data_IF_033051666584
#
_entry.id   IF_033051666584
#
_cell.length_a   1.000
_cell.length_b   1.000
_cell.length_c   1.000
_cell.angle_alpha   90.00
_cell.angle_beta   90.00
_cell.angle_gamma   90.00
#
_symmetry.space_group_name_H-M   'P 1'
#
loop_
_entity.id
_entity.type
_entity.pdbx_description
1 polymer ?
#
# COMPACT_ATOMS: atom_id res chain seq x y z
N UNK A 1 18.94 -22.84 3.76
CA UNK A 1 17.83 -22.30 4.48
C UNK A 1 18.08 -21.09 5.32
N UNK A 2 17.03 -20.35 5.40
CA UNK A 2 17.21 -18.82 6.19
C UNK A 2 16.14 -19.22 7.17
N UNK A 3 15.75 -18.70 8.41
CA UNK A 3 14.66 -18.65 8.97
C UNK A 3 15.20 -17.16 9.45
N UNK A 4 14.06 -16.16 9.70
CA UNK A 4 14.49 -15.10 10.14
C UNK A 4 13.49 -14.62 11.22
N UNK A 5 13.23 -14.01 12.15
CA UNK A 5 12.56 -13.57 13.44
C UNK A 5 12.77 -11.93 12.86
N UNK A 6 11.66 -11.10 12.82
CA UNK A 6 11.67 -9.41 13.57
C UNK A 6 10.63 -9.36 14.63
N UNK A 7 11.62 -8.90 15.33
CA UNK A 7 10.39 -8.72 16.49
C UNK A 7 9.91 -7.11 16.58
N UNK A 8 9.03 -7.43 17.24
CA UNK A 8 7.98 -5.66 17.32
C UNK A 8 9.08 -4.84 17.87
N UNK A 9 9.69 -4.57 18.66
CA UNK A 9 10.40 -3.56 19.38
C UNK A 9 11.57 -3.73 18.18
N UNK A 10 11.84 -4.31 16.94
CA UNK A 10 12.46 -3.70 16.00
C UNK A 10 11.96 -3.09 14.71
N UNK A 11 10.34 -3.09 14.55
CA UNK A 11 9.49 -2.37 13.43
C UNK A 11 9.91 -1.13 14.12
N UNK A 12 10.44 -0.56 12.67
CA UNK A 12 10.30 1.07 12.77
C UNK A 12 9.48 1.50 11.11
N UNK A 13 8.65 2.48 11.99
CA UNK A 13 7.69 3.30 10.61
C UNK A 13 8.26 4.49 10.10
N UNK A 14 8.13 4.63 8.93
CA UNK A 14 8.33 5.79 7.48
C UNK A 14 7.77 5.97 7.21
N UNK A 15 7.08 7.36 6.81
CA UNK A 15 6.33 8.07 5.98
C UNK A 15 6.45 7.46 4.49
N UNK A 16 4.90 7.13 3.89
CA UNK A 16 5.21 6.90 2.37
C UNK A 16 5.86 7.79 1.34
N UNK A 17 6.03 9.26 1.64
CA UNK A 17 6.00 10.04 1.36
C UNK A 17 7.69 10.09 1.02
N UNK A 18 8.17 9.15 2.12
CA UNK A 18 9.77 9.41 1.68
C UNK A 18 10.92 8.46 1.04
N UNK A 19 9.67 7.48 0.28
CA UNK A 19 10.21 7.07 -1.17
C UNK A 19 9.67 6.88 -2.42
N UNK A 20 8.55 8.02 -2.75
CA UNK A 20 7.84 8.51 -4.10
C UNK A 20 7.44 9.85 -3.61
N UNK A 21 6.96 10.25 -4.62
CA UNK A 21 6.17 11.64 -4.80
C UNK A 21 4.43 10.93 -5.24
N UNK A 22 4.24 11.21 -4.86
CA UNK A 22 2.51 11.31 -5.50
C UNK A 22 1.79 12.48 -6.21
N UNK A 23 1.59 12.26 -7.18
CA UNK A 23 0.99 13.01 -8.74
C UNK A 23 -0.64 13.33 -8.10
N UNK A 24 -1.12 14.40 -7.50
CA UNK A 24 -2.14 14.39 -7.24
C UNK A 24 -3.14 14.21 -8.56
N UNK A 25 -2.71 15.19 -9.17
CA UNK A 25 -3.41 15.27 -10.70
C UNK A 25 -3.67 13.86 -11.56
N UNK A 26 -2.64 12.89 -11.37
CA UNK A 26 -3.16 11.34 -11.69
C UNK A 26 -3.89 10.74 -10.79
N UNK A 27 -4.00 10.62 -9.16
CA UNK A 27 -4.18 10.07 -8.64
C UNK A 27 -4.89 10.84 -7.49
N UNK A 28 -6.03 11.68 -7.84
CA UNK A 28 -6.63 12.28 -6.59
C UNK A 28 -7.44 12.47 -5.51
N UNK A 29 -6.64 12.73 -4.47
CA UNK A 29 -6.99 12.61 -3.15
C UNK A 29 -5.82 12.01 -2.56
N UNK A 30 -4.66 11.44 -3.13
CA UNK A 30 -3.74 10.35 -2.83
C UNK A 30 -2.53 11.41 -2.47
N UNK A 31 -2.37 12.67 -2.59
CA UNK A 31 -1.04 12.92 -1.74
C UNK A 31 -1.27 13.18 -0.07
N UNK A 32 -2.36 13.11 0.35
CA UNK A 32 -2.91 12.72 1.56
C UNK A 32 -2.36 11.49 2.23
N UNK A 33 -1.79 10.57 1.11
CA UNK A 33 -1.54 9.47 1.75
C UNK A 33 0.13 9.29 2.25
N UNK A 34 0.81 10.77 1.83
CA UNK A 34 1.98 10.98 1.89
C UNK A 34 2.21 10.63 3.40
N UNK A 35 1.56 10.97 4.09
CA UNK A 35 1.69 10.87 5.99
C UNK A 35 1.30 9.13 6.62
N UNK A 36 0.83 8.63 5.44
CA UNK A 36 0.88 7.41 5.92
C UNK A 36 2.03 7.02 6.20
N UNK A 37 2.15 6.14 7.25
CA UNK A 37 3.66 5.10 7.52
C UNK A 37 3.55 3.96 7.11
N UNK A 38 4.53 3.46 6.70
CA UNK A 38 4.95 2.01 6.74
C UNK A 38 5.99 1.46 7.22
N UNK A 39 6.43 -0.20 7.43
CA UNK A 39 7.38 -0.45 8.68
C UNK A 39 7.64 -1.39 7.19
N UNK A 40 8.70 -1.95 6.77
CA UNK A 40 9.40 -3.06 5.78
C UNK A 40 9.74 -4.27 6.38
N UNK A 41 8.71 -5.17 6.51
CA UNK A 41 9.00 -6.19 7.17
C UNK A 41 10.39 -7.13 6.33
N UNK A 42 9.77 -7.56 5.01
CA UNK A 42 10.88 -8.01 4.81
C UNK A 42 11.02 -7.72 3.41
N UNK A 43 12.49 -7.80 2.40
CA UNK A 43 12.89 -7.10 1.50
C UNK A 43 13.62 -7.55 0.47
N UNK A 44 14.22 -6.97 -0.72
CA UNK A 44 14.74 -7.81 -1.50
C UNK A 44 15.82 -8.42 -0.43
N UNK A 45 16.72 -8.06 0.56
CA UNK A 45 17.78 -8.58 1.03
C UNK A 45 17.19 -9.76 1.90
N UNK A 46 16.13 -10.29 1.59
CA UNK A 46 15.51 -11.51 2.25
C UNK A 46 15.23 -12.55 1.08
N UNK A 47 14.58 -12.24 0.18
CA UNK A 47 13.58 -12.57 -1.13
C UNK A 47 13.56 -11.92 -2.11
N UNK A 48 14.02 -12.27 -3.65
CA UNK A 48 13.62 -11.26 -5.09
C UNK A 48 12.23 -11.79 -5.77
N UNK A 49 11.83 -12.93 -4.89
CA UNK A 49 10.14 -12.77 -5.49
C UNK A 49 9.03 -12.24 -4.45
N UNK A 50 8.83 -11.58 -3.22
CA UNK A 50 7.77 -10.45 -2.64
C UNK A 50 8.52 -9.68 -2.10
N UNK A 51 7.43 -8.90 -0.99
CA UNK A 51 7.61 -7.98 -0.23
C UNK A 51 6.53 -7.91 0.81
N UNK A 52 7.14 -7.75 2.00
CA UNK A 52 5.74 -8.14 2.73
C UNK A 52 6.21 -6.34 4.05
N UNK A 53 4.93 -5.69 3.98
CA UNK A 53 5.09 -4.64 4.74
C UNK A 53 3.69 -4.22 5.62
N UNK A 54 3.71 -3.89 6.82
CA UNK A 54 3.10 -3.10 7.63
C UNK A 54 2.68 -1.81 7.49
N UNK A 55 1.14 -1.45 7.44
CA UNK A 55 0.99 -0.10 7.14
C UNK A 55 0.09 0.59 8.15
N UNK A 56 0.51 2.15 8.24
CA UNK A 56 -0.35 2.65 9.00
C UNK A 56 -1.36 3.84 8.06
N UNK A 57 -2.86 3.37 7.62
CA UNK A 57 -3.17 4.70 7.33
C UNK A 57 -4.04 6.10 8.42
N UNK A 58 -4.08 7.10 7.94
CA UNK A 58 -5.10 8.46 8.86
C UNK A 58 -6.15 7.95 7.58
N UNK A 59 -7.96 8.27 8.27
CA UNK A 59 -8.69 9.09 7.67
C UNK A 59 -8.34 9.74 6.49
N UNK A 60 -8.60 8.72 5.27
CA UNK A 60 -8.19 9.41 4.10
C UNK A 60 -9.65 9.30 2.88
N UNK A 61 -9.42 9.80 1.48
CA UNK A 61 -10.51 9.28 0.45
C UNK A 61 -9.19 9.41 -0.86
N UNK A 62 -8.76 8.91 -1.72
CA UNK A 62 -8.16 8.94 -2.69
C UNK A 62 -8.12 7.90 -3.44
N UNK A 63 -7.73 8.17 -4.85
CA UNK A 63 -7.49 7.60 -6.23
C UNK A 63 -6.33 6.56 -6.30
N UNK A 64 -6.39 5.54 -6.55
CA UNK A 64 -5.08 4.79 -7.12
C UNK A 64 -5.07 4.03 -7.82
N UNK A 65 -3.73 3.76 -8.45
CA UNK A 65 -3.31 2.99 -9.45
C UNK A 65 -2.55 1.34 -9.07
N UNK A 66 -2.52 0.32 -9.16
CA UNK A 66 -1.56 -0.50 -8.92
C UNK A 66 -0.67 -0.89 -9.57
N UNK A 67 0.63 -0.54 -9.43
CA UNK A 67 1.78 -1.07 -9.87
C UNK A 67 2.10 -2.62 -9.55
N UNK A 68 1.74 -3.34 -8.78
CA UNK A 68 1.81 -4.79 -8.52
C UNK A 68 0.89 -5.47 -8.16
N UNK A 69 0.68 -6.67 -7.98
CA UNK A 69 -0.12 -7.53 -7.53
C UNK A 69 -0.21 -7.50 -5.81
N UNK A 70 -1.27 -7.30 -5.04
CA UNK A 70 -1.13 -7.24 -3.29
C UNK A 70 -2.17 -7.67 -2.58
N UNK A 71 -1.73 -8.36 -1.77
CA UNK A 71 -2.82 -8.77 -0.64
C UNK A 71 -2.92 -7.57 0.71
N UNK A 72 -3.59 -7.57 0.61
CA UNK A 72 -3.94 -6.53 2.24
C UNK A 72 -4.93 -7.03 2.96
N UNK A 73 -4.18 -7.20 4.02
CA UNK A 73 -5.31 -7.90 5.31
C UNK A 73 -5.28 -6.94 6.50
N UNK A 74 -6.41 -6.67 6.88
CA UNK A 74 -6.81 -5.35 7.79
C UNK A 74 -6.69 -5.77 8.78
N UNK A 75 -5.84 -5.83 9.75
CA UNK A 75 -5.70 -6.07 11.48
C UNK A 75 -6.44 -4.80 11.89
N UNK A 76 -6.75 -4.02 12.24
CA UNK A 76 -7.59 -2.86 12.76
C UNK A 76 -7.81 -1.77 12.20
N UNK A 77 -9.03 -1.25 12.73
CA UNK A 77 -9.61 0.19 12.03
C UNK A 77 -10.25 0.17 10.82
N UNK A 78 -10.26 1.00 10.34
CA UNK A 78 -11.30 0.87 9.24
C UNK A 78 -12.86 1.33 9.10
N UNK A 79 -13.50 0.66 8.52
CA UNK A 79 -13.32 -0.20 8.15
C UNK A 79 -12.92 0.45 6.24
N UNK A 80 -12.26 -0.40 5.83
CA UNK A 80 -12.14 -0.21 4.23
C UNK A 80 -12.82 0.02 2.86
N UNK A 81 -13.09 0.78 2.53
CA UNK A 81 -14.13 0.78 1.59
C UNK A 81 -13.15 1.27 0.16
N UNK A 82 -13.79 0.24 -0.67
CA UNK A 82 -12.78 0.17 -2.13
C UNK A 82 -14.19 0.45 -2.98
N UNK A 83 -13.45 1.24 -3.89
CA UNK A 83 -14.79 0.96 -5.32
C UNK A 83 -13.96 0.95 -6.46
N UNK A 84 -14.02 -0.19 -7.08
CA UNK A 84 -13.26 -0.37 -8.36
C UNK A 84 -14.47 -0.88 -9.44
N UNK A 85 -14.24 -0.13 -10.54
CA UNK A 85 -15.33 -0.08 -11.76
C UNK A 85 -16.75 -0.59 -11.38
N UNK A 86 -17.25 0.98 -10.76
CA UNK A 86 -18.93 0.66 -10.46
C UNK A 86 -18.70 -0.43 -8.89
N UNK A 87 -17.93 -1.28 -8.65
CA UNK A 87 -18.31 -1.83 -7.94
C UNK A 87 -17.76 -1.34 -6.49
N UNK A 88 -18.50 -1.60 -5.28
CA UNK A 88 -18.48 -1.21 -3.97
C UNK A 88 -18.02 -2.33 -3.41
N UNK A 89 -16.74 -3.01 -2.35
CA UNK A 89 -16.79 -3.36 -1.61
C UNK A 89 -16.25 -3.28 -0.26
N UNK A 90 -16.26 -3.22 0.48
CA UNK A 90 -16.52 -2.79 2.04
C UNK A 90 -15.56 -3.94 3.46
N UNK A 91 -14.34 -3.66 3.52
CA UNK A 91 -13.90 -4.59 4.80
C UNK A 91 -13.54 -4.29 5.61
N UNK A 92 -13.32 -4.97 6.96
CA UNK A 92 -12.70 -3.98 8.55
C UNK A 92 -11.61 -5.33 8.56
N UNK A 93 -11.34 -5.17 10.01
CA UNK A 93 -10.29 -6.05 10.74
C UNK A 93 -10.70 -7.59 10.36
N UNK A 94 -9.71 -7.86 10.00
CA UNK A 94 -9.72 -9.71 10.07
C UNK A 94 -10.00 -10.01 8.40
N UNK A 95 -10.63 -8.84 7.66
CA UNK A 95 -10.96 -9.42 6.15
C UNK A 95 -9.39 -9.12 5.70
N UNK A 96 -9.67 -10.01 4.45
CA UNK A 96 -8.67 -9.61 3.02
C UNK A 96 -8.89 -9.31 1.81
N UNK A 97 -7.91 -7.82 1.20
CA UNK A 97 -8.52 -7.60 0.04
C UNK A 97 -7.38 -8.04 -1.34
N UNK A 98 -7.62 -8.62 -2.44
CA UNK A 98 -6.61 -8.75 -3.33
C UNK A 98 -6.90 -7.44 -4.36
N UNK A 99 -5.37 -7.26 -4.88
CA UNK A 99 -5.87 -5.98 -6.03
C UNK A 99 -4.43 -6.56 -7.00
N UNK A 100 -5.31 -6.90 -8.59
CA UNK A 100 -4.17 -6.78 -9.75
C UNK A 100 -3.47 -5.80 -9.99
N UNK A 101 -1.69 -5.74 -10.40
CA UNK A 101 -1.56 -4.82 -10.85
C UNK A 101 -2.67 -4.09 -12.53
N UNK A 102 -1.70 -3.12 -12.08
CA UNK A 102 -2.88 -2.48 -13.52
C UNK A 102 -4.96 -1.93 -12.34
N UNK A 103 -4.86 -2.12 -11.84
CA UNK A 103 -5.99 -1.67 -11.34
C UNK A 103 -6.18 -0.70 -10.84
N UNK A 104 -7.34 0.02 -11.45
CA UNK A 104 -7.83 1.21 -10.95
C UNK A 104 -8.92 1.68 -9.84
N UNK A 105 -8.91 1.73 -9.03
CA UNK A 105 -9.65 2.41 -7.61
C UNK A 105 -9.92 3.32 -6.95
N UNK A 106 -10.77 3.83 -6.12
CA UNK A 106 -10.87 4.79 -5.39
C UNK A 106 -10.75 3.78 -3.68
N UNK A 107 -9.80 4.63 -2.72
CA UNK A 107 -9.98 4.11 -1.59
C UNK A 107 -11.05 4.93 -0.43
N UNK A 108 -11.65 4.78 0.44
CA UNK A 108 -12.33 5.31 1.63
C UNK A 108 -12.38 4.85 2.50
N UNK A 109 -11.14 5.42 3.54
CA UNK A 109 -10.88 5.37 5.43
C UNK A 109 -11.60 6.15 6.07
N UNK A 110 -12.22 5.53 7.01
CA UNK A 110 -13.02 6.96 7.95
C UNK A 110 -12.38 6.93 9.47
N UNK A 111 -11.64 5.61 9.91
CA UNK A 111 -11.13 5.77 11.00
C UNK A 111 -9.34 5.16 10.95
N UNK A 112 -8.41 5.69 11.76
CA UNK A 112 -6.81 4.96 11.35
C UNK A 112 -7.07 3.86 10.95
N UNK A 113 -6.66 3.27 10.07
CA UNK A 113 -6.02 1.84 9.66
C UNK A 113 -5.11 1.42 9.82
N UNK A 114 -4.84 -0.20 10.27
CA UNK A 114 -3.02 -0.51 10.44
C UNK A 114 -3.45 -2.27 9.33
N UNK A 115 -3.12 -2.32 8.16
CA UNK A 115 -2.61 -3.41 7.70
C UNK A 115 -1.33 -4.17 7.32
N UNK A 116 -1.49 -5.24 7.24
CA UNK A 116 -0.39 -6.12 6.66
C UNK A 116 -0.66 -6.13 4.93
N UNK A 117 0.62 -6.11 3.90
CA UNK A 117 0.70 -6.37 2.94
C UNK A 117 1.72 -7.25 2.77
N UNK A 118 1.35 -8.38 1.46
CA UNK A 118 1.89 -8.97 1.22
C UNK A 118 2.27 -8.79 -0.72
N UNK A 119 2.85 -8.36 -1.34
CA UNK A 119 3.21 -7.89 -2.83
C UNK A 119 4.06 -8.25 -3.45
N UNK A 120 3.47 -8.24 -4.83
CA UNK A 120 4.71 -9.44 -5.89
C UNK A 120 5.42 -7.75 -6.85
N UNK A 121 6.29 -7.23 -7.23
CA UNK A 121 6.94 -7.93 -7.23
C UNK A 121 8.05 -7.18 -5.39
N UNK A 122 9.22 -7.51 -4.99
CA UNK A 122 10.07 -6.68 -4.02
C UNK A 122 9.21 -5.52 -3.93
N UNK A 123 8.94 -4.83 -2.54
CA UNK A 123 9.02 -3.42 -2.39
C UNK A 123 10.06 -2.10 -2.98
N UNK A 124 11.12 -2.58 -3.21
CA UNK A 124 12.20 -1.83 -4.08
C UNK A 124 11.84 -1.51 -5.32
N UNK A 125 11.20 -2.34 -5.97
CA UNK A 125 10.62 -2.63 -7.65
C UNK A 125 9.68 -2.01 -7.45
N UNK A 126 8.83 -2.17 -6.30
CA UNK A 126 7.28 -0.89 -6.55
C UNK A 126 7.64 0.22 -6.39
N UNK A 127 8.56 0.53 -5.68
CA UNK A 127 8.90 1.89 -5.17
C UNK A 127 9.60 2.61 -6.34
N UNK A 128 9.98 1.71 -7.38
CA UNK A 128 10.98 1.97 -8.77
C UNK A 128 9.32 2.14 -9.58
N UNK A 129 8.45 1.67 -9.65
CA UNK A 129 7.53 1.59 -10.83
C UNK A 129 6.66 2.69 -10.42
N UNK A 130 6.38 2.97 -8.86
CA UNK A 130 5.24 4.22 -8.19
C UNK A 130 6.62 5.52 -9.29
N UNK A 131 7.55 5.66 -8.84
CA UNK A 131 8.42 6.29 -9.22
C UNK A 131 8.05 6.91 -10.61
N UNK A 132 8.13 5.53 -11.61
CA UNK A 132 7.84 5.99 -12.75
C UNK A 132 7.10 6.63 -13.37
N UNK A 133 5.72 6.13 -12.45
CA UNK A 133 4.54 6.20 -12.79
C UNK A 133 4.15 7.55 -12.79
N UNK A 134 4.79 8.30 -12.12
CA UNK A 134 4.68 10.07 -12.11
C UNK A 134 5.20 10.93 -12.33
N UNK A 135 6.40 10.26 -13.42
CA UNK A 135 7.40 11.03 -13.95
C UNK A 135 6.94 10.71 -15.96
N UNK A 136 5.22 9.65 -15.96
CA UNK A 136 4.81 9.46 -17.33
C UNK A 136 3.91 10.80 -17.64
N UNK A 137 4.29 11.04 -18.70
CA UNK A 137 2.82 12.89 -19.31
C UNK A 137 1.93 11.90 -19.33
N UNK A 138 0.99 13.22 -18.26
CA UNK A 138 -0.23 13.24 -18.17
C UNK A 138 -1.04 13.09 -19.58
N UNK A 139 -2.21 11.82 -20.16
CA UNK A 139 -3.07 11.60 -21.37
C UNK A 139 -3.71 12.69 -21.56
#
# INVERSE_FOLDING_TARGET
MTAILKKAEDIKWEKIGNFFDIDEEKLPGAKALKEAEVSILFDSSHTKHFGSVLEKWPPVTFDWHYECDEVFYVISGGPMKVTCEGEVMEGGAGDAFFFSRGTNLTFEIKNNLVGLTFHYPTFEEIIKRYQEFAEQPKK
#
